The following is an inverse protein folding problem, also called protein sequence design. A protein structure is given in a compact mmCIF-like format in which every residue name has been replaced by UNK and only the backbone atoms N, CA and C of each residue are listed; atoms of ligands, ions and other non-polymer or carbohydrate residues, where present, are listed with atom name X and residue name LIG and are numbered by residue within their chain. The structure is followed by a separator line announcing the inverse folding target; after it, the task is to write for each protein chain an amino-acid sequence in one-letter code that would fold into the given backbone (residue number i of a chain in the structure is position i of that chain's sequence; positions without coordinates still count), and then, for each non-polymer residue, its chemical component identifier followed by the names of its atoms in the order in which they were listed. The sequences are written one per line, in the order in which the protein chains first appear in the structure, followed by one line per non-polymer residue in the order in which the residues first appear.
data_IF_437732722589
#
_entry.id   IF_437732722589
#
_cell.length_a   1.000
_cell.length_b   1.000
_cell.length_c   1.000
_cell.angle_alpha   90.00
_cell.angle_beta   90.00
_cell.angle_gamma   90.00
#
_symmetry.space_group_name_H-M   'P 1'
#
loop_
_entity.id
_entity.type
_entity.pdbx_description
1 polymer ?
#
# COMPACT_ATOMS: atom_id res chain seq x y z
N UNK A 1 6.18 -78.25 -16.43
CA UNK A 1 6.26 -76.93 -15.36
C UNK A 1 6.03 -75.63 -16.25
N UNK A 2 5.05 -75.05 -15.43
CA UNK A 2 4.74 -73.67 -16.14
C UNK A 2 4.78 -72.78 -15.22
N UNK A 3 5.88 -71.84 -15.13
CA UNK A 3 6.61 -70.49 -14.48
C UNK A 3 5.28 -69.67 -14.32
N UNK A 4 4.83 -69.77 -13.06
CA UNK A 4 3.99 -68.30 -12.59
C UNK A 4 4.43 -66.98 -12.70
N UNK A 5 4.64 -65.63 -12.59
CA UNK A 5 5.23 -64.88 -12.32
C UNK A 5 4.57 -63.97 -11.41
N UNK A 6 4.76 -63.66 -9.91
CA UNK A 6 4.50 -63.37 -8.79
C UNK A 6 4.91 -61.42 -9.25
N UNK A 7 3.40 -60.44 -9.62
CA UNK A 7 3.51 -59.19 -9.60
C UNK A 7 3.44 -58.77 -7.93
N UNK A 8 4.85 -58.65 -7.50
CA UNK A 8 4.70 -57.74 -6.15
C UNK A 8 3.89 -56.08 -6.43
N UNK A 9 3.06 -55.90 -6.19
CA UNK A 9 2.06 -54.41 -5.99
C UNK A 9 3.16 -54.08 -5.15
N UNK A 10 4.09 -52.93 -4.80
CA UNK A 10 4.43 -52.04 -4.41
C UNK A 10 4.09 -50.51 -4.05
N UNK A 11 2.95 -50.65 -3.06
CA UNK A 11 2.28 -49.23 -2.33
C UNK A 11 3.23 -48.45 -2.06
N UNK A 12 3.62 -47.56 -3.28
CA UNK A 12 4.41 -46.17 -2.94
C UNK A 12 3.30 -45.56 -1.79
N UNK A 13 3.34 -45.57 -0.56
CA UNK A 13 2.77 -44.18 0.12
C UNK A 13 3.25 -42.98 -0.12
N UNK A 14 2.79 -42.31 -1.38
CA UNK A 14 3.10 -41.06 -1.11
C UNK A 14 2.57 -39.98 -0.06
N UNK A 15 3.83 -39.47 0.67
CA UNK A 15 3.16 -38.79 2.23
C UNK A 15 3.14 -37.57 1.31
N UNK A 16 1.81 -36.79 0.63
CA UNK A 16 1.94 -35.54 0.65
C UNK A 16 1.78 -35.02 1.94
N UNK A 17 3.16 -34.72 2.42
CA UNK A 17 3.31 -33.33 3.37
C UNK A 17 2.50 -32.09 2.59
N UNK A 18 1.95 -31.52 3.63
CA UNK A 18 1.35 -30.03 3.24
C UNK A 18 2.38 -30.00 4.10
N UNK A 19 3.22 -28.68 3.13
CA UNK A 19 4.22 -28.04 3.88
C UNK A 19 3.58 -26.78 4.40
N UNK A 20 3.36 -26.80 5.56
CA UNK A 20 2.51 -25.66 6.60
C UNK A 20 3.90 -24.84 6.30
N UNK A 21 3.04 -23.42 5.65
CA UNK A 21 3.96 -22.56 5.24
C UNK A 21 4.04 -21.70 6.78
N UNK A 22 5.30 -21.47 7.31
CA UNK A 22 5.69 -20.91 9.08
C UNK A 22 5.27 -19.61 8.30
N UNK A 23 4.64 -18.53 8.28
CA UNK A 23 4.04 -17.14 8.76
C UNK A 23 4.74 -17.00 9.88
N UNK A 24 6.18 -15.85 9.82
CA UNK A 24 6.72 -15.71 10.36
C UNK A 24 6.32 -14.56 10.91
N UNK A 25 6.03 -14.03 12.66
CA UNK A 25 5.30 -12.87 13.07
C UNK A 25 5.69 -11.47 12.76
N UNK A 26 4.83 -10.76 12.22
CA UNK A 26 5.40 -9.14 12.05
C UNK A 26 5.97 -8.73 13.92
N UNK A 27 6.90 -7.92 13.45
CA UNK A 27 7.41 -7.49 14.94
C UNK A 27 8.53 -6.60 14.90
N UNK A 28 9.10 -5.58 15.67
CA UNK A 28 10.28 -5.32 15.18
C UNK A 28 11.14 -5.69 14.47
N UNK A 29 11.99 -5.78 13.57
CA UNK A 29 13.09 -6.40 13.08
C UNK A 29 14.02 -5.74 12.84
N UNK A 30 14.50 -4.27 12.85
CA UNK A 30 15.42 -3.62 12.95
C UNK A 30 14.99 -2.03 14.22
N UNK A 31 16.14 -1.79 14.83
CA UNK A 31 16.54 -0.27 15.65
C UNK A 31 17.25 0.94 14.87
N UNK A 32 16.92 1.23 13.34
CA UNK A 32 17.05 2.25 12.96
C UNK A 32 16.77 3.24 14.17
N UNK A 33 17.32 4.20 14.06
CA UNK A 33 17.62 5.71 14.90
C UNK A 33 16.74 6.21 13.67
N UNK A 34 15.83 7.74 14.35
CA UNK A 34 15.27 8.63 13.73
C UNK A 34 15.92 9.42 12.39
N UNK A 35 17.71 9.53 12.37
CA UNK A 35 17.96 10.31 11.49
C UNK A 35 18.45 9.07 10.61
N UNK A 36 19.18 7.60 10.77
CA UNK A 36 19.00 6.46 10.06
C UNK A 36 17.86 6.21 9.27
N UNK A 37 16.68 6.02 9.88
CA UNK A 37 15.02 6.30 8.79
C UNK A 37 15.38 7.14 7.97
N UNK A 38 15.18 8.71 8.53
CA UNK A 38 15.43 9.86 7.54
C UNK A 38 16.09 9.62 6.46
N UNK A 39 17.37 8.68 6.03
CA UNK A 39 18.34 9.00 5.37
C UNK A 39 17.82 8.45 3.99
N UNK A 40 16.40 7.26 4.47
CA UNK A 40 15.89 6.66 3.10
C UNK A 40 14.76 7.28 2.31
N UNK A 41 14.86 7.03 1.05
CA UNK A 41 13.79 7.37 0.42
C UNK A 41 12.18 6.66 0.90
N UNK A 42 10.85 7.29 0.75
CA UNK A 42 10.91 8.91 0.08
C UNK A 42 11.41 10.13 1.57
N UNK A 43 11.52 9.94 2.27
CA UNK A 43 11.72 10.79 4.09
C UNK A 43 13.26 11.31 3.63
N UNK A 44 14.19 11.19 2.82
CA UNK A 44 15.47 12.14 2.44
C UNK A 44 14.88 13.22 1.51
N UNK A 45 14.34 12.79 1.04
CA UNK A 45 13.61 14.05 0.13
C UNK A 45 12.48 14.97 0.54
N UNK A 46 11.85 14.12 1.50
CA UNK A 46 10.42 14.87 1.64
C UNK A 46 10.99 16.13 2.77
N UNK A 47 9.77 17.32 2.23
CA UNK A 47 10.43 18.70 3.88
C UNK A 47 8.28 18.59 4.20
N UNK A 48 7.03 18.15 2.88
CA UNK A 48 6.01 18.12 3.87
C UNK A 48 5.69 16.46 3.60
N UNK A 49 4.67 16.42 4.18
CA UNK A 49 4.15 14.56 3.62
C UNK A 49 2.61 14.61 4.72
N UNK A 50 1.72 14.51 3.61
CA UNK A 50 0.21 14.20 3.82
C UNK A 50 0.05 13.01 4.10
N UNK A 51 -0.93 12.53 5.12
CA UNK A 51 -2.57 12.20 4.94
C UNK A 51 -3.78 12.46 4.04
N UNK A 52 -3.70 11.43 3.52
CA UNK A 52 -5.03 12.25 2.58
C UNK A 52 -6.04 10.99 2.50
N UNK A 53 -7.52 11.31 2.85
CA UNK A 53 -8.47 10.26 2.38
C UNK A 53 -8.77 11.01 0.94
N UNK A 54 -9.59 10.30 0.19
CA UNK A 54 -10.42 10.23 -1.31
C UNK A 54 -11.58 9.38 -1.30
N UNK A 55 -12.75 10.13 -1.90
CA UNK A 55 -13.71 9.10 -2.22
C UNK A 55 -13.38 9.46 -4.03
N UNK A 56 -14.10 8.23 -4.59
CA UNK A 56 -14.61 8.06 -5.95
C UNK A 56 -15.56 9.68 -6.35
N UNK A 57 -15.10 10.50 -7.20
CA UNK A 57 -15.80 11.30 -8.04
C UNK A 57 -15.35 11.98 -9.53
N UNK A 58 -16.04 11.55 -10.39
CA UNK A 58 -16.12 12.10 -11.57
C UNK A 58 -15.71 13.15 -12.31
N UNK A 59 -16.14 13.88 -11.21
CA UNK A 59 -16.03 15.56 -11.48
C UNK A 59 -14.39 15.54 -11.26
N UNK A 60 -13.70 14.95 -9.82
CA UNK A 60 -12.46 15.21 -9.73
C UNK A 60 -11.23 14.83 -11.17
N UNK A 61 -12.18 13.66 -12.08
CA UNK A 61 -11.02 12.83 -12.96
C UNK A 61 -11.40 13.86 -14.11
N UNK A 62 -12.54 14.53 -14.39
CA UNK A 62 -12.85 15.60 -15.52
C UNK A 62 -12.13 17.00 -15.14
N UNK A 63 -12.08 17.53 -14.42
CA UNK A 63 -11.58 18.45 -13.64
C UNK A 63 -9.54 18.20 -13.90
N UNK A 64 -9.25 17.40 -13.71
CA UNK A 64 -7.92 16.76 -13.96
C UNK A 64 -7.88 16.64 -15.53
N UNK A 65 -8.50 16.23 -16.01
CA UNK A 65 -8.46 15.74 -17.56
C UNK A 65 -8.10 16.95 -18.30
N UNK A 66 -8.65 17.98 -17.94
CA UNK A 66 -8.85 19.53 -18.67
C UNK A 66 -9.04 19.32 -20.59
N UNK A 67 -9.56 18.37 -20.90
CA UNK A 67 -10.32 18.04 -22.06
C UNK A 67 -12.09 17.36 -21.57
N UNK A 68 -13.40 18.35 -21.57
CA UNK A 68 -14.67 17.95 -21.30
C UNK A 68 -15.24 17.00 -22.15
N UNK A 69 -14.43 15.66 -22.06
CA UNK A 69 -14.98 14.26 -22.45
C UNK A 69 -16.09 13.96 -21.54
N UNK A 70 -17.59 13.98 -22.63
CA UNK A 70 -18.63 13.21 -21.87
C UNK A 70 -18.40 12.05 -21.80
N UNK A 71 -17.32 11.86 -20.76
CA UNK A 71 -17.75 11.07 -19.58
C UNK A 71 -18.95 10.19 -18.78
N UNK A 72 -19.45 9.45 -19.05
CA UNK A 72 -20.72 8.95 -18.70
C UNK A 72 -20.11 7.98 -17.33
N UNK A 73 -21.01 8.39 -16.01
CA UNK A 73 -20.92 7.31 -14.84
C UNK A 73 -21.01 5.83 -15.14
N UNK A 74 -21.64 5.60 -15.61
CA UNK A 74 -21.85 4.41 -16.45
C UNK A 74 -20.64 3.10 -17.14
N UNK A 75 -19.56 4.25 -17.60
CA UNK A 75 -18.03 3.63 -17.71
C UNK A 75 -17.42 3.25 -16.95
N UNK A 76 -17.36 3.50 -15.69
CA UNK A 76 -16.31 3.24 -14.98
C UNK A 76 -16.98 1.68 -14.19
N UNK A 77 -15.88 1.18 -13.44
CA UNK A 77 -16.03 0.19 -12.44
C UNK A 77 -15.67 0.70 -11.33
N UNK A 78 -16.48 0.81 -10.16
CA UNK A 78 -16.20 1.04 -8.67
C UNK A 78 -14.71 1.21 -8.25
N UNK A 79 -13.90 2.46 -8.31
CA UNK A 79 -12.91 2.04 -7.70
C UNK A 79 -11.95 2.91 -8.60
N UNK A 80 -12.08 2.61 -9.97
CA UNK A 80 -10.99 3.01 -11.29
C UNK A 80 -10.95 4.21 -11.61
N UNK A 81 -11.73 5.01 -10.66
CA UNK A 81 -11.81 6.19 -10.92
C UNK A 81 -10.36 7.21 -10.53
N UNK A 82 -10.19 7.30 -9.12
CA UNK A 82 -8.99 7.81 -8.24
C UNK A 82 -7.81 6.68 -8.49
N UNK A 83 -7.96 5.37 -9.02
CA UNK A 83 -6.95 4.85 -9.50
C UNK A 83 -6.54 5.22 -11.05
N UNK A 84 -7.09 6.30 -11.80
CA UNK A 84 -6.66 7.43 -12.91
C UNK A 84 -6.08 7.52 -12.55
N UNK A 85 -6.61 8.59 -11.71
CA UNK A 85 -6.26 9.67 -11.09
C UNK A 85 -4.12 9.47 -10.61
N UNK A 86 -4.13 8.51 -9.65
CA UNK A 86 -3.28 8.47 -9.31
C UNK A 86 -2.42 7.62 -10.47
N UNK A 87 -2.50 7.50 -11.55
CA UNK A 87 -1.59 6.59 -12.83
C UNK A 87 -1.27 7.89 -13.28
N UNK A 88 -2.40 8.62 -13.65
CA UNK A 88 -2.06 10.16 -14.63
C UNK A 88 -0.65 11.01 -14.03
N UNK A 89 -1.09 10.84 -12.36
CA UNK A 89 -0.30 11.71 -11.48
C UNK A 89 1.15 11.53 -11.40
N UNK A 90 1.68 9.97 -11.52
CA UNK A 90 2.74 9.28 -11.59
C UNK A 90 3.50 9.59 -12.68
N UNK A 91 2.81 9.65 -13.95
CA UNK A 91 3.60 10.47 -14.96
C UNK A 91 3.80 12.28 -15.57
N UNK A 92 3.04 12.75 -14.37
CA UNK A 92 3.19 14.02 -13.98
C UNK A 92 2.39 15.06 -12.83
N UNK A 93 3.17 14.66 -11.63
CA UNK A 93 2.92 14.81 -10.46
C UNK A 93 2.95 16.26 -10.41
N UNK A 94 2.56 17.67 -11.62
CA UNK A 94 2.15 19.06 -11.06
C UNK A 94 1.17 18.62 -11.26
N UNK A 95 0.22 17.82 -11.92
CA UNK A 95 -1.22 17.59 -11.74
C UNK A 95 -2.09 17.19 -10.75
N UNK A 96 -1.00 17.61 -9.20
CA UNK A 96 -1.52 17.64 -8.05
C UNK A 96 -3.00 18.42 -7.82
N UNK A 97 -3.97 17.62 -7.26
CA UNK A 97 -4.72 18.64 -7.51
C UNK A 97 -5.27 18.80 -5.66
N UNK A 98 -5.62 19.12 -4.90
CA UNK A 98 -5.95 18.88 -3.60
C UNK A 98 -7.27 18.77 -3.44
N UNK A 99 -7.90 19.56 -4.13
CA UNK A 99 -9.63 19.37 -4.50
C UNK A 99 -10.04 18.17 -4.30
N UNK A 100 -8.89 17.34 -5.12
CA UNK A 100 -9.51 15.81 -4.74
C UNK A 100 -9.21 14.96 -3.98
N UNK A 101 -8.86 15.78 -2.81
CA UNK A 101 -9.03 14.68 -1.29
C UNK A 101 -10.06 15.40 -0.51
N UNK A 102 -10.52 14.68 0.27
CA UNK A 102 -11.71 14.77 0.76
C UNK A 102 -10.95 15.06 2.50
N UNK A 103 -9.97 14.11 3.16
CA UNK A 103 -9.37 14.69 4.01
C UNK A 103 -7.82 15.15 3.70
N UNK A 104 -7.49 15.64 4.44
CA UNK A 104 -5.57 16.49 4.30
C UNK A 104 -5.30 16.59 5.54
N UNK A 105 -4.21 15.77 6.70
CA UNK A 105 -3.10 16.05 7.01
C UNK A 105 -1.68 16.08 6.95
N UNK A 106 -1.16 17.31 7.50
CA UNK A 106 -0.01 17.63 7.26
C UNK A 106 0.60 16.89 8.58
N UNK A 107 1.69 16.53 8.62
CA UNK A 107 2.44 15.45 9.34
C UNK A 107 3.07 16.02 10.01
N UNK A 108 3.22 16.64 11.36
CA UNK A 108 4.32 16.85 12.48
C UNK A 108 5.67 16.31 12.87
N UNK A 109 6.61 16.70 13.09
CA UNK A 109 7.67 16.22 13.10
C UNK A 109 7.54 14.57 14.23
N UNK A 110 6.82 14.49 15.29
CA UNK A 110 6.67 13.32 15.66
C UNK A 110 5.47 12.21 15.17
N UNK A 111 4.78 12.69 14.26
CA UNK A 111 3.93 11.62 13.60
C UNK A 111 4.78 11.08 12.37
N UNK A 112 5.64 11.79 12.08
CA UNK A 112 6.40 11.25 10.67
C UNK A 112 7.73 10.60 11.76
N UNK A 113 7.87 10.73 12.63
CA UNK A 113 8.68 9.58 13.14
C UNK A 113 8.32 8.39 13.75
N UNK A 114 6.61 8.53 14.19
CA UNK A 114 5.99 7.26 14.00
C UNK A 114 5.64 6.87 12.88
N UNK A 115 5.65 7.39 11.61
CA UNK A 115 4.97 6.13 10.48
C UNK A 115 6.74 5.83 9.62
N UNK A 116 7.83 6.83 9.98
CA UNK A 116 9.30 5.88 9.42
C UNK A 116 9.56 4.80 10.27
N UNK A 117 8.83 4.60 11.85
CA UNK A 117 9.56 3.55 12.99
C UNK A 117 8.52 2.46 12.02
N UNK A 118 7.58 2.67 11.87
CA UNK A 118 6.70 1.49 11.29
C UNK A 118 6.62 1.00 9.65
N UNK A 119 7.78 1.88 9.21
CA UNK A 119 7.84 1.70 7.56
C UNK A 119 9.55 0.59 7.66
N UNK A 120 9.92 1.21 8.50
CA UNK A 120 11.66 0.47 8.34
C UNK A 120 12.07 -0.69 10.08
N UNK A 121 10.99 -0.01 10.62
CA UNK A 121 11.40 -1.18 11.88
C UNK A 121 10.63 -1.99 12.09
N UNK A 122 9.29 -2.07 11.80
CA UNK A 122 8.48 -3.34 11.68
C UNK A 122 8.48 -4.01 10.70
N UNK A 123 8.49 -5.32 10.49
CA UNK A 123 8.37 -6.37 9.44
C UNK A 123 8.48 -7.83 9.74
N UNK A 124 8.93 -8.74 9.21
CA UNK A 124 8.94 -10.23 8.88
C UNK A 124 10.79 -10.46 9.37
N UNK A 125 10.74 -11.60 10.13
CA UNK A 125 12.22 -12.19 9.99
C UNK A 125 12.51 -12.84 9.01
N UNK A 126 11.79 -12.69 8.16
CA UNK A 126 12.74 -13.76 6.72
C UNK A 126 12.07 -12.80 5.12
N UNK A 127 13.01 -13.30 4.21
CA UNK A 127 12.53 -12.83 2.68
C UNK A 127 11.30 -13.50 2.62
N UNK A 128 10.60 -12.63 2.75
CA UNK A 128 9.10 -13.05 1.96
C UNK A 128 9.08 -12.61 0.46
N UNK A 129 9.03 -13.82 -0.23
CA UNK A 129 8.51 -13.45 -1.80
C UNK A 129 6.70 -12.71 -1.17
N UNK A 130 6.94 -11.71 -1.10
CA UNK A 130 5.65 -11.27 -1.06
C UNK A 130 4.52 -11.78 -2.10
N UNK A 131 3.89 -12.26 -1.71
CA UNK A 131 2.42 -12.54 -2.69
C UNK A 131 1.48 -11.23 -2.65
N UNK A 132 1.85 -10.25 -3.69
CA UNK A 132 1.31 -9.36 -4.09
C UNK A 132 -0.41 -9.92 -4.43
N UNK A 133 -1.53 -10.05 -3.48
CA UNK A 133 -2.82 -9.95 -3.58
C UNK A 133 -3.12 -9.47 -5.05
N UNK A 134 -3.91 -10.11 -5.34
CA UNK A 134 -5.34 -9.12 -6.56
C UNK A 134 -5.57 -7.86 -6.37
N UNK A 135 -4.97 -6.69 -7.08
CA UNK A 135 -5.07 -5.78 -6.87
C UNK A 135 -6.31 -4.88 -6.19
N UNK A 136 -6.30 -3.82 -5.23
CA UNK A 136 -7.33 -3.32 -4.85
C UNK A 136 -7.92 -2.22 -5.52
N UNK A 137 -9.52 -2.91 -5.71
CA UNK A 137 -10.43 -2.04 -6.98
C UNK A 137 -10.36 -0.97 -6.00
N UNK A 138 -10.62 -0.15 -5.02
CA UNK A 138 -11.30 1.00 -4.52
C UNK A 138 -10.29 1.21 -2.98
N UNK A 139 -8.97 1.33 -3.18
CA UNK A 139 -8.28 2.44 -2.18
C UNK A 139 -9.14 3.37 -1.45
N UNK A 140 -8.74 3.69 -0.65
CA UNK A 140 -9.30 5.27 0.10
C UNK A 140 -8.29 6.25 0.76
N UNK A 141 -7.13 5.98 0.97
CA UNK A 141 -6.14 6.68 1.62
C UNK A 141 -5.13 6.28 1.02
N UNK A 142 -3.97 7.64 0.81
CA UNK A 142 -2.82 7.84 0.66
C UNK A 142 -2.06 8.41 1.46
N UNK A 143 -1.09 8.10 1.33
CA UNK A 143 0.88 9.07 2.26
C UNK A 143 0.83 10.37 0.63
N UNK A 144 1.15 11.29 0.82
CA UNK A 144 1.79 12.30 -0.21
C UNK A 144 2.70 12.97 0.10
N UNK A 145 4.06 12.78 -0.15
CA UNK A 145 5.36 13.04 -0.15
C UNK A 145 5.92 14.26 -0.79
N UNK A 146 5.65 15.39 -0.66
CA UNK A 146 6.44 16.97 -0.97
C UNK A 146 8.25 17.72 -0.66
N UNK A 147 8.62 17.92 -1.79
CA UNK A 147 10.00 18.19 -1.62
C UNK A 147 9.78 19.46 -1.07
N UNK A 148 11.02 20.32 -0.98
CA UNK A 148 11.44 21.66 -0.41
C UNK A 148 10.85 22.92 -1.27
N UNK A 149 10.51 22.81 -2.56
CA UNK A 149 9.79 23.28 -3.24
C UNK A 149 8.40 23.15 -3.52
N UNK A 150 7.50 22.48 -2.69
CA UNK A 150 6.54 21.89 -2.46
C UNK A 150 5.56 21.26 -3.78
N UNK A 151 6.28 20.82 -3.98
CA UNK A 151 6.22 19.46 -5.51
C UNK A 151 5.61 18.48 -4.82
N UNK A 152 4.50 17.50 -5.11
CA UNK A 152 4.98 16.35 -5.07
C UNK A 152 5.72 15.59 -5.71
N UNK A 153 6.23 13.92 -5.16
CA UNK A 153 7.52 13.98 -6.33
C UNK A 153 7.23 12.01 -5.68
N UNK A 154 6.16 11.75 -4.78
CA UNK A 154 6.27 10.28 -4.34
C UNK A 154 4.16 10.64 -3.77
N UNK A 155 4.00 9.15 -3.65
CA UNK A 155 2.55 9.20 -3.00
C UNK A 155 2.39 7.56 -2.94
N UNK A 156 2.29 6.94 -1.42
CA UNK A 156 1.54 5.61 -1.57
C UNK A 156 0.37 5.75 -1.28
N UNK A 157 -0.79 4.75 -2.35
CA UNK A 157 -1.75 4.18 -2.05
C UNK A 157 -2.04 3.36 -0.78
N UNK A 158 -3.20 3.50 -0.40
CA UNK A 158 -3.15 2.67 0.81
C UNK A 158 -4.46 1.91 1.06
N UNK A 159 -4.50 0.77 0.67
CA UNK A 159 -5.76 0.04 1.51
C UNK A 159 -5.79 -0.56 2.66
N UNK A 160 -6.38 -0.16 3.52
CA UNK A 160 -6.22 -1.05 4.87
C UNK A 160 -7.02 -2.29 4.64
N UNK A 161 -8.23 -2.15 4.25
CA UNK A 161 -9.29 -3.29 3.94
C UNK A 161 -8.82 -4.53 3.41
N UNK A 162 -7.63 -4.11 2.35
CA UNK A 162 -7.53 -5.27 1.67
C UNK A 162 -5.82 -5.55 1.80
N UNK A 163 -5.41 -4.99 3.11
CA UNK A 163 -3.54 -4.90 3.18
C UNK A 163 -2.66 -4.45 2.03
N UNK A 164 -3.06 -4.15 1.17
CA UNK A 164 -2.01 -3.11 0.33
C UNK A 164 -1.95 -1.82 0.14
N UNK A 165 -0.45 -1.71 0.11
CA UNK A 165 0.33 -0.52 0.09
C UNK A 165 0.96 -0.45 -1.62
N UNK A 166 0.59 0.22 -2.45
CA UNK A 166 1.34 0.58 -3.61
C UNK A 166 1.93 1.68 -4.15
N UNK A 167 2.72 2.06 -3.88
CA UNK A 167 4.26 3.22 -4.37
C UNK A 167 3.74 3.49 -5.64
N UNK A 168 3.86 5.07 -5.88
CA UNK A 168 3.92 5.67 -7.12
C UNK A 168 5.47 4.84 -7.68
N UNK A 169 6.76 5.14 -6.91
CA UNK A 169 7.76 4.58 -7.20
C UNK A 169 8.29 3.05 -6.96
N UNK A 170 7.96 1.86 -8.73
CA UNK A 170 7.93 0.91 -7.98
C UNK A 170 9.06 0.43 -7.63
N UNK A 171 10.34 0.58 -7.19
CA UNK A 171 11.50 0.54 -7.03
C UNK A 171 11.37 0.33 -5.37
N UNK A 172 10.61 1.45 -4.66
CA UNK A 172 9.78 1.08 -2.94
C UNK A 172 9.78 -0.30 -2.79
N UNK A 173 10.14 -0.91 -2.09
CA UNK A 173 9.39 -1.88 -0.79
C UNK A 173 9.60 -1.67 0.56
N UNK A 174 8.27 -1.93 0.61
CA UNK A 174 8.08 -1.38 2.40
C UNK A 174 8.68 -2.70 2.63
N UNK A 175 9.84 -3.01 3.98
CA UNK A 175 10.59 -3.81 4.01
C UNK A 175 9.49 -5.07 4.65
N UNK A 176 8.93 -6.14 3.79
CA UNK A 176 7.89 -7.25 4.12
C UNK A 176 6.76 -6.63 4.61
N UNK A 177 5.85 -6.60 3.93
CA UNK A 177 4.41 -6.37 3.82
C UNK A 177 3.50 -7.31 4.91
N UNK A 178 3.04 -7.19 6.45
CA UNK A 178 3.02 -7.76 7.31
C UNK A 178 1.49 -7.12 7.35
N UNK A 179 0.19 -7.95 7.77
CA UNK A 179 -0.84 -7.38 7.99
C UNK A 179 -1.00 -6.51 8.90
N UNK A 180 -0.07 -6.84 9.76
CA UNK A 180 -0.17 -5.83 11.36
C UNK A 180 0.56 -4.32 11.06
N UNK A 181 1.58 -4.56 9.71
CA UNK A 181 2.14 -3.15 10.10
C UNK A 181 1.61 -2.12 9.38
N UNK A 182 0.30 -2.94 8.06
CA UNK A 182 -1.02 -1.93 7.63
C UNK A 182 -1.95 -1.39 8.78
N UNK A 183 -1.90 -2.69 9.71
CA UNK A 183 -2.82 -2.13 10.94
C UNK A 183 -2.62 -1.13 11.79
N UNK A 184 -1.03 -1.00 11.81
CA UNK A 184 -0.25 0.29 12.78
C UNK A 184 -0.22 1.34 11.59
N UNK A 185 -0.22 1.47 10.76
CA UNK A 185 -0.62 2.20 9.71
C UNK A 185 -2.28 2.93 9.35
N UNK A 186 -3.36 2.04 9.79
CA UNK A 186 -4.69 2.28 9.64
C UNK A 186 -4.62 2.98 11.10
N UNK A 187 -4.07 2.64 12.49
CA UNK A 187 -4.07 3.89 13.71
C UNK A 187 -3.65 4.27 13.68
N UNK A 188 -2.52 5.14 13.15
CA UNK A 188 -1.70 6.25 13.29
C UNK A 188 -2.81 7.42 11.99
N UNK A 189 -3.45 6.48 11.01
CA UNK A 189 -4.17 7.79 9.94
C UNK A 189 -5.26 7.66 11.16
N UNK A 190 -5.95 7.00 11.77
CA UNK A 190 -6.89 7.41 12.75
C UNK A 190 -6.38 8.40 13.61
N UNK A 191 -5.84 7.83 14.45
CA UNK A 191 -4.77 8.98 15.30
C UNK A 191 -4.91 10.55 14.87
N UNK A 192 -4.08 10.71 13.61
CA UNK A 192 -3.66 12.21 13.11
C UNK A 192 -5.15 12.87 12.49
N UNK A 193 -6.38 12.13 12.80
CA UNK A 193 -7.34 12.76 12.57
C UNK A 193 -8.24 12.31 11.07
N UNK A 194 -7.57 11.16 10.38
CA UNK A 194 -7.92 10.31 9.23
C UNK A 194 -9.42 10.02 9.61
N UNK A 195 -10.99 10.11 9.38
CA UNK A 195 -11.77 9.44 9.41
C UNK A 195 -12.15 8.42 8.06
N UNK A 196 -12.10 8.89 7.38
CA UNK A 196 -12.58 8.21 5.88
C UNK A 196 -11.38 7.24 5.51
N UNK A 197 -12.44 5.80 4.73
CA UNK A 197 -11.38 5.07 4.66
C UNK A 197 -10.77 4.12 5.68
N UNK A 198 -10.56 4.52 7.03
CA UNK A 198 -10.10 4.22 8.07
C UNK A 198 -10.59 3.42 9.14
N UNK A 199 -11.82 4.53 9.95
CA UNK A 199 -13.06 4.19 10.29
C UNK A 199 -14.18 3.14 9.97
N UNK A 200 -14.58 1.88 10.51
CA UNK A 200 -15.53 1.18 10.42
C UNK A 200 -16.45 1.73 10.34
N UNK A 201 -17.29 2.15 9.32
CA UNK A 201 -18.93 2.43 9.32
C UNK A 201 -19.71 1.65 10.56
N UNK A 202 -20.17 1.79 11.54
CA UNK A 202 -20.70 1.27 12.72
C UNK A 202 -22.03 0.88 11.86
#
# INVERSE_FOLDING_TARGET
MKLAPIIIFFFLKINSGFSQTYDAPCSRVNEFSIERRNQNYPFNQSKKILFVSYKESIEKLESFQKKKSNIKTEEFIHGEIMSKYFKYLKYDYSRYDPDCFEEKIELNEDQKNELTDIIYNIGKNIETNGMRGSGCYAPRNAILFFNENDKLFEYFIICFSCNIISPSVTSFSFNDDCTEKISLLEDLFEKVGIDFGVKKAL
#
